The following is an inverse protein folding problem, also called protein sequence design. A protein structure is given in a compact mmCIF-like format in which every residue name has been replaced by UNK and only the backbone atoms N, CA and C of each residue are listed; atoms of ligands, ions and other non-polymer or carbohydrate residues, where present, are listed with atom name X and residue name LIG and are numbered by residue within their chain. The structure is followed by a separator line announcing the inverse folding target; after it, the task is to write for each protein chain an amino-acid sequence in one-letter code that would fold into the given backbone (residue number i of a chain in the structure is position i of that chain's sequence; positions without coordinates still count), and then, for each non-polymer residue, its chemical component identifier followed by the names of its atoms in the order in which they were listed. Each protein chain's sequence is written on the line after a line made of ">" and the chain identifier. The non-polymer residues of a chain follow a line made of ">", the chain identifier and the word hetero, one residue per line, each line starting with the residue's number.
data_IF_211218799409
#
_entry.id   IF_211218799409
#
_cell.length_a   1.000
_cell.length_b   1.000
_cell.length_c   1.000
_cell.angle_alpha   90.00
_cell.angle_beta   90.00
_cell.angle_gamma   90.00
#
_symmetry.space_group_name_H-M   'P 1'
#
loop_
_entity.id
_entity.type
_entity.pdbx_description
1 polymer ?
#
# COMPACT_ATOMS: atom_id res chain seq x y z
N UNK A 1 10.50 4.10 23.70
CA UNK A 1 8.84 3.99 23.35
C UNK A 1 8.86 3.59 21.94
N UNK A 2 8.65 2.18 21.48
CA UNK A 2 8.07 1.54 20.30
C UNK A 2 6.77 1.97 20.03
N UNK A 3 6.25 2.35 18.88
CA UNK A 3 4.91 2.97 18.73
C UNK A 3 4.74 2.00 16.76
N UNK A 4 3.89 1.46 16.85
CA UNK A 4 2.73 0.52 16.04
C UNK A 4 3.18 1.31 14.67
N UNK A 5 2.41 3.09 14.64
CA UNK A 5 2.62 4.17 13.81
C UNK A 5 3.94 3.81 13.20
N UNK A 6 4.86 3.46 13.19
CA UNK A 6 6.29 3.65 12.54
C UNK A 6 5.91 2.61 11.60
N UNK A 7 5.42 1.77 11.02
CA UNK A 7 5.04 0.95 9.99
C UNK A 7 4.20 1.56 8.97
N UNK A 8 3.85 2.76 9.05
CA UNK A 8 3.50 3.81 8.42
C UNK A 8 4.65 4.30 7.35
N UNK A 9 5.57 4.34 8.23
CA UNK A 9 6.66 5.19 7.15
C UNK A 9 6.65 4.71 5.94
N UNK A 10 5.98 3.18 5.83
CA UNK A 10 6.34 2.49 4.65
C UNK A 10 5.60 3.03 3.46
N UNK A 11 4.36 3.67 3.77
CA UNK A 11 3.68 4.29 2.74
C UNK A 11 4.53 5.20 1.81
N UNK A 12 5.52 5.97 2.31
CA UNK A 12 6.35 7.17 1.90
C UNK A 12 7.28 6.38 0.89
N UNK A 13 7.67 5.22 1.15
CA UNK A 13 8.05 4.41 0.14
C UNK A 13 7.68 3.93 -0.73
N UNK A 14 6.78 3.61 -0.87
CA UNK A 14 5.12 3.03 -1.96
C UNK A 14 5.37 4.39 -2.58
N UNK A 15 4.84 5.61 -2.01
CA UNK A 15 4.81 6.64 -3.45
C UNK A 15 5.73 7.25 -3.83
N UNK A 16 6.94 7.37 -2.96
CA UNK A 16 8.10 6.99 -4.24
C UNK A 16 8.39 6.25 -5.13
N UNK A 17 8.38 4.80 -4.96
CA UNK A 17 8.01 3.89 -5.84
C UNK A 17 7.35 3.95 -7.07
N UNK A 18 6.01 4.57 -6.57
CA UNK A 18 4.68 4.72 -7.75
C UNK A 18 4.94 5.65 -8.31
N UNK A 19 5.66 7.29 -7.68
CA UNK A 19 6.05 8.20 -8.62
C UNK A 19 7.27 8.02 -9.32
N UNK A 20 8.24 6.81 -9.16
CA UNK A 20 9.02 7.02 -9.91
C UNK A 20 8.29 5.88 -11.44
N UNK A 21 7.44 5.17 -11.36
CA UNK A 21 7.20 4.27 -11.84
C UNK A 21 6.42 5.20 -12.73
N UNK A 22 5.23 6.01 -12.45
CA UNK A 22 4.53 7.12 -13.10
C UNK A 22 5.52 8.11 -14.07
N UNK A 23 6.99 8.20 -13.63
CA UNK A 23 8.11 8.58 -14.75
C UNK A 23 8.14 7.92 -15.50
N UNK A 24 8.74 6.63 -15.16
CA UNK A 24 9.41 5.87 -16.27
C UNK A 24 7.94 5.41 -17.80
N UNK A 25 6.56 5.72 -17.04
CA UNK A 25 5.58 5.59 -18.25
C UNK A 25 5.45 6.59 -18.64
N UNK A 26 5.56 8.39 -18.02
CA UNK A 26 6.35 9.41 -19.08
C UNK A 26 7.23 9.27 -20.09
N UNK A 27 8.51 9.02 -19.59
CA UNK A 27 9.37 8.38 -20.76
C UNK A 27 9.08 7.36 -21.72
N UNK A 28 7.83 6.72 -22.08
CA UNK A 28 7.78 5.56 -22.60
C UNK A 28 8.61 4.30 -21.95
N UNK A 29 9.29 4.23 -21.00
CA UNK A 29 10.24 3.44 -20.50
C UNK A 29 9.29 2.44 -20.31
N UNK A 30 8.53 1.39 -20.91
CA UNK A 30 7.32 0.27 -20.31
C UNK A 30 7.87 -0.36 -19.74
N UNK A 31 9.46 -1.10 -20.03
CA UNK A 31 9.44 -2.20 -19.01
C UNK A 31 9.97 -1.74 -17.95
N UNK A 32 10.88 -0.68 -17.59
CA UNK A 32 11.09 0.04 -16.30
C UNK A 32 9.43 0.29 -15.62
N UNK A 33 8.90 0.76 -16.29
CA UNK A 33 7.32 1.06 -15.25
C UNK A 33 6.78 0.06 -14.48
N UNK A 34 7.34 -0.87 -15.44
CA UNK A 34 6.33 -2.18 -15.19
C UNK A 34 7.31 -2.96 -14.01
N UNK A 35 8.66 -3.38 -14.26
CA UNK A 35 8.99 -3.39 -13.16
C UNK A 35 9.14 -2.92 -11.64
N UNK A 36 8.94 -1.57 -11.64
CA UNK A 36 8.94 -0.88 -10.70
C UNK A 36 7.38 -1.17 -10.12
N UNK A 37 6.11 -1.14 -10.71
CA UNK A 37 5.02 -1.16 -10.55
C UNK A 37 4.96 -2.79 -9.85
N UNK A 38 5.89 -3.99 -9.91
CA UNK A 38 5.58 -5.34 -9.38
C UNK A 38 6.26 -4.88 -8.00
N UNK A 39 7.69 -3.77 -8.00
CA UNK A 39 8.25 -3.80 -6.77
C UNK A 39 7.15 -2.79 -5.62
N UNK A 40 6.54 -2.10 -6.05
CA UNK A 40 5.44 -1.52 -5.73
C UNK A 40 4.69 -2.52 -5.32
N UNK A 41 3.82 -3.27 -5.94
CA UNK A 41 2.76 -4.80 -5.59
C UNK A 41 3.36 -5.33 -4.45
N UNK A 42 5.04 -5.65 -4.61
CA UNK A 42 5.14 -6.59 -3.56
C UNK A 42 5.76 -5.90 -2.25
N UNK A 43 5.78 -5.21 -2.06
CA UNK A 43 5.55 -4.18 -1.36
C UNK A 43 4.62 -3.96 -0.44
N UNK A 44 3.06 -3.15 -1.23
CA UNK A 44 1.56 -3.24 -0.72
C UNK A 44 1.37 -4.72 -0.14
N UNK A 45 1.06 -5.92 -1.20
CA UNK A 45 1.00 -6.91 -0.78
C UNK A 45 1.78 -7.15 0.76
N UNK A 46 3.29 -7.27 0.61
CA UNK A 46 3.44 -7.64 2.43
C UNK A 46 2.92 -6.90 3.24
N UNK A 47 3.13 -5.75 2.78
CA UNK A 47 1.97 -4.26 4.26
C UNK A 47 0.66 -4.60 4.58
N UNK A 48 -0.40 -4.95 3.77
CA UNK A 48 -1.66 -5.45 3.21
C UNK A 48 -1.78 -6.95 4.43
N UNK A 49 -0.73 -7.94 4.00
CA UNK A 49 -0.36 -9.10 5.00
C UNK A 49 -0.15 -8.86 6.28
N UNK A 50 0.48 -7.79 6.77
CA UNK A 50 1.03 -8.14 7.89
C UNK A 50 -0.48 -7.02 8.74
N UNK A 51 -0.70 -5.95 8.06
CA UNK A 51 -1.82 -5.87 9.05
C UNK A 51 -2.81 -6.87 9.26
N UNK A 52 -3.10 -7.60 8.28
CA UNK A 52 -4.68 -8.54 8.14
C UNK A 52 -3.94 -9.95 9.20
N UNK A 53 -2.89 -10.22 9.07
CA UNK A 53 -2.52 -11.34 9.82
C UNK A 53 -2.30 -11.28 11.26
N UNK A 54 -1.31 -9.73 11.46
CA UNK A 54 -0.86 -9.72 12.78
C UNK A 54 -1.27 -8.52 13.17
N UNK A 55 -1.82 -6.83 12.80
CA UNK A 55 -2.44 -6.14 13.26
C UNK A 55 -4.34 -6.09 13.36
N UNK A 56 -4.88 -6.51 12.47
CA UNK A 56 -6.02 -6.54 12.43
C UNK A 56 -6.72 -7.38 13.58
N UNK A 57 -6.23 -8.47 13.31
CA UNK A 57 -6.66 -9.49 14.88
C UNK A 57 -7.26 -9.13 16.20
N UNK A 58 -5.90 -7.99 16.44
CA UNK A 58 -5.68 -7.37 17.43
C UNK A 58 -6.79 -6.72 18.08
N UNK A 59 -6.52 -5.71 16.65
CA UNK A 59 -7.43 -4.41 16.22
C UNK A 59 -9.41 -4.50 16.86
N UNK A 60 -9.70 -5.87 15.94
CA UNK A 60 -11.19 -6.53 15.76
C UNK A 60 -11.65 -7.16 17.14
N UNK A 61 -10.18 -7.66 17.86
CA UNK A 61 -10.84 -8.05 19.34
C UNK A 61 -10.83 -6.75 20.43
N UNK A 62 -10.15 -6.06 20.24
CA UNK A 62 -9.64 -4.92 21.50
C UNK A 62 -10.03 -3.64 21.49
N UNK A 63 -10.51 -3.30 20.01
CA UNK A 63 -10.38 -1.81 19.98
C UNK A 63 -11.83 -1.36 19.91
N UNK A 64 -12.00 -0.14 20.22
CA UNK A 64 -13.15 0.59 20.82
C UNK A 64 -13.20 1.20 19.12
N UNK A 65 -14.50 0.43 18.16
CA UNK A 65 -15.10 0.84 17.01
C UNK A 65 -15.14 2.26 16.63
N UNK A 66 -14.90 3.58 16.31
CA UNK A 66 -15.62 4.43 15.58
C UNK A 66 -16.15 4.50 14.97
N UNK A 67 -16.45 5.74 14.20
CA UNK A 67 -17.18 5.72 12.78
C UNK A 67 -16.33 5.76 12.35
N UNK A 68 -16.16 4.83 10.96
CA UNK A 68 -15.70 4.56 10.18
C UNK A 68 -14.26 3.53 10.38
N UNK A 69 -14.30 3.18 11.20
CA UNK A 69 -13.11 2.12 12.04
C UNK A 69 -13.14 0.60 12.06
N UNK A 70 -14.74 0.07 11.12
CA UNK A 70 -14.92 -0.91 11.28
C UNK A 70 -13.41 -2.00 11.09
N UNK A 71 -13.12 -3.40 11.30
CA UNK A 71 -12.51 -4.19 10.65
C UNK A 71 -12.84 -4.25 9.16
N UNK A 72 -13.70 -4.13 9.01
CA UNK A 72 -14.22 -4.66 6.89
C UNK A 72 -13.77 -3.18 6.51
N UNK A 73 -13.85 -2.38 6.98
CA UNK A 73 -13.86 -1.54 5.76
C UNK A 73 -11.48 -1.59 5.63
N UNK A 74 -11.14 -1.92 6.23
CA UNK A 74 -9.98 -2.21 5.74
C UNK A 74 -9.67 -3.75 4.96
N UNK A 75 -10.49 -4.37 5.02
CA UNK A 75 -10.16 -5.53 4.55
C UNK A 75 -10.78 -4.79 2.75
N UNK A 76 -12.17 -4.49 2.69
CA UNK A 76 -12.86 -4.33 1.79
C UNK A 76 -11.62 -3.41 0.85
N UNK A 77 -10.91 -2.25 1.30
CA UNK A 77 -10.00 -0.95 0.94
C UNK A 77 -8.87 -1.95 0.47
N UNK A 78 -8.15 -2.52 0.79
CA UNK A 78 -6.96 -3.97 0.61
C UNK A 78 -7.26 -4.77 -0.36
N UNK A 79 -8.48 -5.16 -0.87
CA UNK A 79 -8.95 -6.05 -1.55
C UNK A 79 -8.88 -5.53 -3.11
N UNK A 80 -9.83 -3.83 -3.08
CA UNK A 80 -9.53 -3.19 -3.66
C UNK A 80 -8.59 -2.59 -4.27
N UNK A 81 -7.39 -2.16 -3.45
CA UNK A 81 -6.37 -1.85 -3.99
C UNK A 81 -4.91 -3.09 -4.91
N UNK A 82 -5.46 -4.31 -4.30
CA UNK A 82 -4.76 -5.59 -4.75
C UNK A 82 -5.38 -6.07 -6.17
N UNK A 83 -6.64 -5.73 -6.45
CA UNK A 83 -7.53 -5.75 -7.59
C UNK A 83 -6.96 -4.92 -8.65
N UNK A 84 -6.88 -3.73 -8.05
CA UNK A 84 -6.60 -2.56 -8.69
C UNK A 84 -5.05 -2.50 -9.18
N UNK A 85 -4.11 -2.75 -8.66
CA UNK A 85 -2.50 -2.98 -8.92
C UNK A 85 -2.54 -4.30 -10.37
N UNK A 86 -3.61 -5.52 -10.35
CA UNK A 86 -3.72 -5.78 -10.96
C UNK A 86 -3.93 -6.06 -12.02
N UNK A 87 -5.14 -4.82 -12.48
CA UNK A 87 -5.61 -4.21 -13.68
C UNK A 87 -4.17 -3.07 -14.05
N UNK A 88 -3.44 -1.93 -13.40
CA UNK A 88 -2.63 -1.57 -14.22
C UNK A 88 -1.55 -2.90 -14.47
N UNK A 89 -1.19 -3.95 -14.17
CA UNK A 89 0.06 -4.22 -14.64
C UNK A 89 -0.20 -4.88 -15.87
N UNK A 90 -1.63 -5.62 -15.98
CA UNK A 90 -1.94 -6.08 -17.22
C UNK A 90 -2.12 -5.26 -18.43
N UNK A 91 -2.46 -3.50 -18.05
CA UNK A 91 -2.68 -2.64 -19.29
C UNK A 91 -1.43 -2.69 -19.75
N UNK A 92 -0.14 -2.40 -18.82
CA UNK A 92 0.83 -1.54 -18.57
C UNK A 92 1.91 -2.31 -19.91
N UNK A 93 1.32 -4.22 -19.63
CA UNK A 93 2.11 -5.19 -20.42
C UNK A 93 1.76 -5.42 -21.97
N UNK A 94 0.31 -4.73 -21.85
CA UNK A 94 0.37 -4.42 -23.38
C UNK A 94 0.38 -2.86 -24.40
N UNK A 95 1.11 -2.21 -23.49
CA UNK A 95 1.60 -0.51 -23.96
C UNK A 95 2.76 -0.44 -25.11
N UNK A 96 3.44 -1.63 -25.43
CA UNK A 96 4.56 -1.58 -26.34
C UNK A 96 3.70 -1.75 -27.71
N UNK A 97 2.62 -2.75 -27.77
CA UNK A 97 1.68 -2.84 -29.41
C UNK A 97 0.63 -2.11 -29.02
N UNK A 98 0.36 -1.18 -28.35
CA UNK A 98 -1.00 -0.79 -28.94
C UNK A 98 -0.74 0.45 -29.48
N UNK A 99 -1.84 0.14 -31.25
CA UNK A 99 -1.18 1.09 -31.79
C UNK A 99 -2.01 3.06 -31.56
N UNK A 100 -2.90 2.86 -30.24
CA UNK A 100 -2.96 4.14 -29.91
C UNK A 100 -2.86 4.66 -28.82
N UNK A 101 -1.39 4.42 -29.03
CA UNK A 101 -0.14 4.71 -27.50
C UNK A 101 -0.69 5.82 -26.58
N UNK A 102 -0.78 6.87 -27.44
CA UNK A 102 -1.07 7.99 -26.65
C UNK A 102 -2.43 8.18 -25.87
N UNK A 103 -3.41 7.94 -26.71
CA UNK A 103 -5.02 7.33 -25.85
C UNK A 103 -4.75 6.45 -24.24
N UNK A 104 -4.21 5.37 -24.72
CA UNK A 104 -4.16 4.90 -23.76
C UNK A 104 -3.34 5.26 -22.79
N UNK A 105 -2.20 5.63 -23.08
CA UNK A 105 -1.24 6.14 -21.84
C UNK A 105 -1.98 7.18 -21.09
N UNK A 106 -2.83 8.12 -21.63
CA UNK A 106 -4.09 8.67 -20.68
C UNK A 106 -5.19 7.95 -19.90
N UNK A 107 -5.51 7.56 -20.56
CA UNK A 107 -6.79 6.57 -19.91
C UNK A 107 -5.86 6.08 -18.95
N UNK A 108 -4.95 5.15 -18.81
CA UNK A 108 -3.86 4.70 -17.44
C UNK A 108 -3.36 5.52 -17.16
N UNK A 109 -3.15 6.99 -17.17
CA UNK A 109 -2.63 7.59 -16.17
C UNK A 109 -3.52 8.54 -15.34
N UNK A 110 -5.03 8.28 -16.00
CA UNK A 110 -6.21 8.55 -15.31
C UNK A 110 -6.56 7.53 -14.22
N UNK A 111 -6.69 6.28 -14.37
CA UNK A 111 -6.59 5.69 -13.85
C UNK A 111 -5.59 4.78 -12.74
N UNK A 112 -4.40 5.42 -12.70
CA UNK A 112 -3.34 5.48 -11.81
C UNK A 112 -3.57 6.63 -11.13
N UNK A 113 -4.28 7.52 -11.17
CA UNK A 113 -5.21 9.06 -10.26
C UNK A 113 -6.15 8.56 -9.82
N UNK A 114 -6.93 8.23 -9.94
CA UNK A 114 -8.18 7.32 -9.17
C UNK A 114 -7.60 6.12 -7.84
N UNK A 115 -6.82 5.42 -8.67
CA UNK A 115 -6.07 4.71 -7.88
C UNK A 115 -5.18 5.14 -6.79
N UNK A 116 -4.50 6.55 -7.06
CA UNK A 116 -3.46 7.02 -5.66
C UNK A 116 -4.37 7.56 -5.02
N UNK A 117 -5.98 8.19 -5.44
CA UNK A 117 -7.15 8.64 -4.46
C UNK A 117 -7.40 7.53 -3.66
N UNK A 118 -7.57 5.92 -3.72
CA UNK A 118 -7.77 5.46 -3.15
C UNK A 118 -6.78 5.39 -2.09
N UNK A 119 -5.97 5.24 -2.64
CA UNK A 119 -4.56 4.45 -1.63
C UNK A 119 -4.42 6.06 -0.53
N UNK A 120 -4.44 7.16 -0.86
CA UNK A 120 -4.72 8.35 0.14
C UNK A 120 -6.03 8.43 1.63
N UNK A 121 -6.98 7.69 0.42
CA UNK A 121 -8.36 7.32 0.96
C UNK A 121 -7.90 6.29 2.48
N UNK A 122 -7.26 5.04 2.09
CA UNK A 122 -6.79 4.47 2.65
C UNK A 122 -5.58 4.46 3.90
N UNK A 123 -4.58 5.30 3.64
CA UNK A 123 -3.72 5.72 4.20
C UNK A 123 -4.27 6.63 5.61
N UNK A 124 -4.97 7.42 5.10
CA UNK A 124 -5.66 8.59 6.29
C UNK A 124 -6.06 7.51 7.30
N UNK A 125 -7.27 6.60 6.77
CA UNK A 125 -8.14 5.46 7.73
C UNK A 125 -7.30 4.76 8.81
N UNK A 126 -5.98 4.45 7.88
CA UNK A 126 -4.51 3.35 9.00
C UNK A 126 -4.15 4.86 9.65
N UNK A 127 -4.04 5.67 9.28
CA UNK A 127 -2.97 7.04 10.20
C UNK A 127 -3.76 7.33 11.33
N UNK A 128 -5.51 7.72 10.75
CA UNK A 128 -6.12 8.67 12.11
C UNK A 128 -6.97 7.55 13.03
N UNK A 129 -6.98 6.39 12.56
CA UNK A 129 -8.25 5.62 13.06
C UNK A 129 -7.56 3.98 13.78
N UNK A 130 -6.63 3.74 12.41
CA UNK A 130 -6.01 1.97 12.96
C UNK A 130 -5.12 1.97 13.96
N UNK A 131 -3.92 2.67 13.62
CA UNK A 131 -2.66 2.46 14.27
C UNK A 131 -2.53 3.26 15.62
N UNK A 132 -2.92 4.74 15.86
CA UNK A 132 -3.42 5.09 17.00
C UNK A 132 -4.28 4.71 18.03
N UNK A 133 -5.18 3.72 17.59
CA UNK A 133 -6.10 2.54 18.37
C UNK A 133 -5.14 1.57 18.93
N UNK A 134 -4.32 0.64 17.85
CA UNK A 134 -3.76 -0.12 18.00
C UNK A 134 -2.51 0.50 19.70
N UNK A 135 -1.70 1.31 19.42
CA UNK A 135 -0.85 1.95 20.11
C UNK A 135 -1.72 2.03 21.47
N UNK A 136 -2.98 2.54 21.52
CA UNK A 136 -3.39 2.89 22.52
C UNK A 136 -4.00 1.39 23.46
N UNK A 137 -4.40 0.45 22.30
CA UNK A 137 -4.96 -1.01 23.35
C UNK A 137 -3.66 -1.86 23.35
N UNK A 138 -1.94 -1.36 22.77
CA UNK A 138 -1.30 -2.23 23.25
C UNK A 138 0.02 -1.46 24.47
N UNK A 139 0.21 -2.94 25.28
CA UNK A 139 1.47 -2.22 25.92
C UNK A 139 2.77 -2.83 25.21
N UNK A 140 3.67 -2.36 25.62
CA UNK A 140 5.31 -2.07 25.18
C UNK A 140 5.50 -3.74 24.83
N UNK A 141 5.65 -4.51 25.47
CA UNK A 141 5.88 -5.60 25.23
C UNK A 141 4.73 -6.58 24.04
N UNK A 142 3.38 -5.79 24.39
CA UNK A 142 2.78 -6.75 23.12
C UNK A 142 3.29 -5.91 21.57
N UNK A 143 3.62 -4.70 21.78
CA UNK A 143 4.11 -4.13 20.57
C UNK A 143 5.52 -4.78 20.10
N UNK A 144 6.06 -5.12 21.01
CA UNK A 144 7.77 -5.68 20.73
C UNK A 144 7.38 -6.86 19.54
N UNK A 145 6.13 -7.84 20.34
CA UNK A 145 5.99 -8.92 19.70
C UNK A 145 5.07 -8.67 18.52
N UNK A 146 4.35 -7.77 18.29
CA UNK A 146 3.40 -8.08 17.07
C UNK A 146 4.81 -6.94 16.18
N UNK A 147 5.46 -6.04 16.37
CA UNK A 147 6.62 -5.68 15.65
C UNK A 147 7.85 -6.87 14.98
N UNK A 148 8.04 -8.05 15.64
CA UNK A 148 8.63 -9.36 15.33
C UNK A 148 7.94 -9.73 14.15
N UNK A 149 7.04 -9.73 14.67
CA UNK A 149 6.21 -10.70 13.52
C UNK A 149 5.77 -10.39 12.07
N UNK A 150 5.95 -8.86 11.88
CA UNK A 150 5.45 -8.40 10.37
C UNK A 150 6.82 -7.75 9.70
N UNK A 151 6.58 -8.43 8.59
CA UNK A 151 8.19 -8.81 7.62
C UNK A 151 8.80 -7.40 6.91
N UNK A 152 8.32 -6.26 7.04
CA UNK A 152 9.10 -4.99 7.33
C UNK A 152 9.94 -4.77 5.57
N UNK A 153 9.08 -4.99 4.94
CA UNK A 153 9.71 -5.33 3.21
C UNK A 153 11.36 -4.25 2.45
N UNK A 154 11.36 -3.37 3.21
CA UNK A 154 12.15 -2.61 2.33
C UNK A 154 13.16 -1.98 3.89
N UNK A 155 12.88 -2.72 4.89
CA UNK A 155 14.00 -2.06 5.92
C UNK A 155 15.56 -2.62 5.48
N UNK A 156 15.93 -3.02 4.69
CA UNK A 156 17.06 -3.42 4.72
C UNK A 156 17.71 -2.71 3.10
N UNK A 157 16.87 -1.85 2.39
CA UNK A 157 17.44 -0.93 1.41
C UNK A 157 18.48 -0.01 1.97
N UNK A 158 18.19 0.62 2.89
CA UNK A 158 19.20 1.61 3.66
C UNK A 158 20.85 1.42 3.87
N UNK A 159 20.87 0.01 3.40
CA UNK A 159 22.00 -0.72 3.81
C UNK A 159 22.77 -0.34 2.34
N UNK A 160 23.32 0.26 1.56
CA UNK A 160 24.48 0.62 0.56
C UNK A 160 25.03 2.12 0.66
#
# INVERSE_FOLDING_TARGET
>A
MRNLSQLLDLHKDLDEIFFAHQSALLHFEFKAALSLLERYEYGLLTHIRDEEDVLLPVYSERAEIVKGGKPQFFLDEHFKLKEFVKLLKKEITKLPEEPNLDSKLIWLLDKESFFKRLCNHHDKRETEILYPELDRITTEAEKTELLSRVTCAFSSSKAV
#
